data_IF_349688685391
#
_entry.id   IF_349688685391
#
_cell.length_a   1.000
_cell.length_b   1.000
_cell.length_c   1.000
_cell.angle_alpha   90.00
_cell.angle_beta   90.00
_cell.angle_gamma   90.00
#
_symmetry.space_group_name_H-M   'P 1'
#
loop_
_entity.id
_entity.type
_entity.pdbx_description
1 polymer ?
#
# COMPACT_ATOMS: atom_id res chain seq x y z
N UNK A 1 51.48 -0.56 -1.84
CA UNK A 1 50.71 -1.73 -2.57
C UNK A 1 49.62 -1.96 -1.23
N UNK A 2 48.61 -1.22 -1.92
CA UNK A 2 47.34 -1.54 -0.71
C UNK A 2 46.07 -2.60 -1.60
N UNK A 3 46.70 -3.87 -0.72
CA UNK A 3 45.48 -4.66 -1.59
C UNK A 3 44.37 -4.34 -1.18
N UNK A 4 43.00 -3.81 -2.32
CA UNK A 4 41.74 -4.03 -2.30
C UNK A 4 41.17 -5.07 -2.08
N UNK A 5 41.05 -5.45 -0.99
CA UNK A 5 39.91 -6.77 -0.86
C UNK A 5 38.32 -6.36 -1.64
N UNK A 6 38.18 -7.30 -2.25
CA UNK A 6 36.39 -7.28 -2.82
C UNK A 6 35.67 -7.36 -1.85
N UNK A 7 34.40 -6.51 -1.34
CA UNK A 7 33.96 -6.27 -0.32
C UNK A 7 32.61 -7.39 -0.47
N UNK A 8 32.39 -8.70 -1.55
CA UNK A 8 32.19 -9.56 -1.47
C UNK A 8 32.54 -10.78 -0.45
N UNK A 9 33.99 -10.76 -0.59
CA UNK A 9 35.16 -11.57 0.03
C UNK A 9 34.94 -11.55 1.62
N UNK A 10 34.87 -10.00 2.13
CA UNK A 10 35.08 -9.48 3.25
C UNK A 10 33.36 -10.18 3.67
N UNK A 11 32.21 -9.56 3.21
CA UNK A 11 30.96 -10.53 3.25
C UNK A 11 30.71 -11.90 3.54
N UNK A 12 31.47 -12.65 2.83
CA UNK A 12 31.25 -14.18 3.27
C UNK A 12 32.30 -14.53 3.80
N UNK A 13 33.32 -14.30 4.33
CA UNK A 13 34.42 -14.20 5.71
C UNK A 13 33.52 -13.88 6.75
N UNK A 14 32.77 -12.46 7.20
CA UNK A 14 31.85 -12.42 8.16
C UNK A 14 30.52 -13.36 8.19
N UNK A 15 29.93 -13.71 7.38
CA UNK A 15 28.86 -14.98 7.41
C UNK A 15 29.29 -16.11 7.70
N UNK A 16 30.45 -16.79 7.08
CA UNK A 16 31.36 -17.77 7.84
C UNK A 16 31.70 -17.50 9.41
N UNK A 17 32.51 -16.47 9.75
CA UNK A 17 32.47 -16.26 11.02
C UNK A 17 31.45 -16.26 12.20
N UNK A 18 30.04 -15.55 11.60
CA UNK A 18 28.97 -15.66 12.08
C UNK A 18 28.29 -17.09 12.64
N UNK A 19 28.36 -18.00 11.64
CA UNK A 19 27.94 -19.29 11.20
C UNK A 19 29.09 -20.27 12.38
N UNK A 20 30.05 -20.06 12.04
CA UNK A 20 31.04 -20.93 13.17
C UNK A 20 30.56 -20.31 14.84
N UNK A 21 30.75 -19.38 15.02
CA UNK A 21 30.45 -18.52 16.32
C UNK A 21 29.11 -19.29 17.17
N UNK A 22 28.11 -19.00 15.97
CA UNK A 22 26.70 -19.61 16.23
C UNK A 22 26.87 -21.62 16.10
N UNK A 23 27.31 -22.07 15.78
CA UNK A 23 27.98 -23.07 16.07
C UNK A 23 28.45 -24.08 17.11
N UNK A 24 29.31 -22.99 17.40
CA UNK A 24 30.17 -23.05 18.71
C UNK A 24 29.43 -22.45 20.04
N UNK A 25 28.46 -21.68 19.74
CA UNK A 25 27.88 -21.43 21.25
C UNK A 25 26.24 -22.42 21.18
N UNK A 26 26.24 -23.80 20.14
CA UNK A 26 25.37 -24.24 20.78
C UNK A 26 25.64 -25.82 21.81
N UNK A 27 24.89 -25.97 22.46
CA UNK A 27 24.75 -27.13 23.81
C UNK A 27 25.42 -28.31 23.22
N UNK A 28 26.89 -28.58 23.74
CA UNK A 28 27.74 -30.10 23.35
C UNK A 28 27.22 -31.13 23.78
N UNK A 29 25.70 -30.90 24.33
CA UNK A 29 24.83 -32.04 24.56
C UNK A 29 23.13 -31.69 24.68
N UNK A 30 22.93 -31.29 23.20
CA UNK A 30 21.79 -31.60 23.10
C UNK A 30 20.98 -33.36 23.23
N UNK A 31 20.23 -33.52 24.03
CA UNK A 31 19.02 -34.58 23.85
C UNK A 31 17.78 -34.27 23.41
N UNK A 32 17.12 -35.33 22.56
CA UNK A 32 16.11 -35.53 22.36
C UNK A 32 15.25 -35.36 23.15
N UNK A 33 13.64 -35.47 23.13
CA UNK A 33 12.03 -35.62 23.92
C UNK A 33 12.40 -36.74 24.75
N UNK A 34 13.27 -37.72 24.32
CA UNK A 34 13.66 -39.25 25.26
C UNK A 34 14.98 -39.51 25.93
N UNK A 35 15.81 -38.46 25.40
CA UNK A 35 16.89 -38.29 26.78
C UNK A 35 18.49 -38.98 25.66
N UNK A 36 17.97 -38.99 24.32
CA UNK A 36 18.99 -39.75 23.48
C UNK A 36 19.89 -38.49 23.03
N UNK A 37 20.76 -38.97 22.86
CA UNK A 37 22.08 -37.89 22.74
C UNK A 37 21.89 -37.31 20.66
N UNK A 38 21.57 -36.30 20.65
CA UNK A 38 21.72 -35.53 19.04
C UNK A 38 22.88 -35.67 18.78
N UNK A 39 22.77 -36.83 17.31
CA UNK A 39 24.34 -36.87 17.30
C UNK A 39 24.63 -35.84 16.20
N UNK A 40 24.74 -34.32 16.30
CA UNK A 40 25.08 -33.72 15.23
C UNK A 40 26.41 -34.31 14.58
N UNK A 41 26.24 -34.11 13.20
CA UNK A 41 27.39 -34.27 12.27
C UNK A 41 28.07 -33.14 12.15
N UNK A 42 29.55 -32.98 12.59
CA UNK A 42 30.22 -31.83 12.32
C UNK A 42 30.44 -31.52 10.88
N UNK A 43 29.65 -30.55 10.58
CA UNK A 43 29.93 -29.89 9.33
C UNK A 43 31.07 -29.78 9.39
N UNK A 44 32.00 -30.34 8.16
CA UNK A 44 33.01 -29.36 8.07
C UNK A 44 33.22 -27.85 7.30
N UNK A 45 34.38 -26.86 7.45
CA UNK A 45 34.39 -25.53 6.73
C UNK A 45 34.43 -25.42 5.06
N UNK A 46 34.53 -26.58 5.23
CA UNK A 46 34.34 -27.03 3.70
C UNK A 46 32.75 -27.53 2.92
N UNK A 47 32.23 -28.27 3.77
CA UNK A 47 31.17 -28.43 3.45
C UNK A 47 29.59 -27.32 3.30
N UNK A 48 30.16 -26.19 4.42
CA UNK A 48 29.51 -25.15 4.26
C UNK A 48 30.28 -23.88 3.29
N UNK A 49 31.13 -24.00 3.01
CA UNK A 49 31.62 -23.00 1.82
C UNK A 49 31.14 -23.62 0.52
N UNK A 50 31.41 -25.28 0.21
CA UNK A 50 30.84 -25.82 -0.99
C UNK A 50 28.83 -25.26 -0.89
N UNK A 51 28.39 -25.17 0.21
CA UNK A 51 26.77 -25.38 0.24
C UNK A 51 26.87 -23.59 0.12
N UNK A 52 27.34 -22.48 0.33
CA UNK A 52 27.44 -21.27 0.08
C UNK A 52 27.65 -20.66 -1.36
N UNK A 53 28.89 -21.24 -1.89
CA UNK A 53 29.28 -21.68 -3.26
C UNK A 53 28.11 -21.87 -4.32
N UNK A 54 27.53 -23.04 -3.79
CA UNK A 54 26.87 -23.90 -4.89
C UNK A 54 25.34 -22.88 -4.80
N UNK A 55 24.95 -22.27 -3.61
CA UNK A 55 23.68 -21.35 -3.92
C UNK A 55 23.77 -20.06 -4.58
N UNK A 56 25.23 -19.36 -4.02
CA UNK A 56 25.81 -18.10 -5.39
C UNK A 56 25.63 -18.58 -6.28
N UNK A 57 26.23 -19.63 -6.94
CA UNK A 57 26.23 -20.20 -8.70
C UNK A 57 25.08 -20.56 -8.96
N UNK A 58 23.34 -20.12 -8.25
CA UNK A 58 22.23 -21.01 -8.63
C UNK A 58 21.77 -19.57 -8.84
N UNK A 59 22.29 -18.18 -8.27
CA UNK A 59 21.66 -17.16 -8.76
C UNK A 59 21.36 -16.33 -9.78
N UNK A 60 22.21 -16.90 -10.81
CA UNK A 60 22.51 -16.96 -12.25
C UNK A 60 20.69 -17.06 -13.26
N UNK A 61 20.44 -17.97 -12.29
CA UNK A 61 18.99 -18.90 -13.33
C UNK A 61 17.77 -18.06 -12.49
N UNK A 62 17.32 -17.69 -11.50
CA UNK A 62 16.35 -16.57 -11.14
C UNK A 62 16.46 -15.58 -12.31
N UNK A 63 15.63 -15.70 -13.51
CA UNK A 63 15.30 -15.18 -14.20
C UNK A 63 14.14 -13.84 -13.45
N UNK A 64 14.83 -12.58 -12.91
CA UNK A 64 14.22 -11.29 -12.79
C UNK A 64 14.09 -11.03 -14.65
N UNK A 65 13.09 -10.99 -15.22
CA UNK A 65 12.76 -10.68 -16.42
C UNK A 65 13.41 -9.10 -16.31
N UNK A 66 14.16 -8.01 -16.82
CA UNK A 66 14.59 -7.05 -17.66
C UNK A 66 15.14 -7.28 -18.75
N UNK A 67 13.50 -6.89 -19.93
CA UNK A 67 14.03 -6.87 -20.84
C UNK A 67 14.88 -7.36 -22.01
N UNK A 68 15.66 -7.79 -23.00
CA UNK A 68 16.44 -8.05 -23.95
C UNK A 68 15.85 -6.81 -24.87
N UNK A 69 15.69 -5.44 -24.98
CA UNK A 69 15.97 -4.44 -25.74
C UNK A 69 17.04 -2.80 -25.25
N UNK A 70 18.33 -3.24 -25.62
CA UNK A 70 18.58 -2.17 -25.74
C UNK A 70 20.48 -2.32 -25.58
N UNK A 71 20.99 -3.31 -26.56
CA UNK A 71 22.32 -3.75 -26.88
C UNK A 71 23.08 -3.13 -28.66
N UNK A 72 22.88 -2.12 -28.90
CA UNK A 72 23.37 -1.36 -30.13
C UNK A 72 23.57 0.15 -29.85
N UNK A 73 24.49 -0.24 -29.43
CA UNK A 73 25.45 0.54 -29.36
C UNK A 73 26.74 0.50 -28.23
N UNK A 74 28.28 0.40 -28.55
CA UNK A 74 29.66 0.27 -28.26
C UNK A 74 29.50 1.08 -27.07
N UNK A 75 30.01 0.65 -25.87
CA UNK A 75 30.51 1.10 -24.41
C UNK A 75 31.84 1.69 -24.61
N UNK A 76 32.18 2.93 -24.30
CA UNK A 76 33.07 3.78 -24.03
C UNK A 76 34.31 3.43 -23.12
N UNK A 77 35.36 3.27 -23.92
CA UNK A 77 36.24 2.52 -23.04
C UNK A 77 37.14 3.72 -21.92
N UNK A 78 36.43 4.42 -21.06
CA UNK A 78 36.84 5.51 -20.06
C UNK A 78 35.68 5.28 -18.88
N UNK A 79 35.83 4.72 -17.96
CA UNK A 79 35.01 4.47 -17.21
C UNK A 79 36.12 5.10 -15.56
N UNK A 80 35.80 6.05 -14.89
CA UNK A 80 36.53 6.09 -13.63
C UNK A 80 36.08 5.86 -12.58
N UNK A 81 36.62 4.99 -11.52
CA UNK A 81 35.74 4.23 -10.43
C UNK A 81 35.92 5.49 -9.32
N UNK A 82 34.61 6.06 -8.94
CA UNK A 82 34.69 6.86 -7.51
C UNK A 82 33.33 7.77 -7.59
N UNK A 83 32.19 7.10 -7.99
CA UNK A 83 30.53 7.66 -7.59
C UNK A 83 29.37 6.41 -7.53
N UNK A 84 29.69 5.42 -6.98
CA UNK A 84 28.53 5.08 -6.59
C UNK A 84 27.81 4.66 -4.93
N UNK A 85 26.82 5.09 -4.50
CA UNK A 85 26.65 4.70 -3.00
C UNK A 85 25.37 3.69 -3.13
N UNK A 86 25.96 2.28 -3.50
CA UNK A 86 24.90 1.88 -3.64
C UNK A 86 25.44 0.24 -2.71
N UNK A 87 25.76 0.52 -1.67
CA UNK A 87 25.92 -0.52 -0.84
C UNK A 87 24.74 -1.05 0.07
N UNK A 88 24.17 0.11 0.42
CA UNK A 88 22.85 0.01 1.23
C UNK A 88 21.80 -1.46 0.78
N UNK A 89 21.55 -1.68 -0.63
CA UNK A 89 20.52 -2.43 -1.52
C UNK A 89 21.14 -3.84 -1.66
N UNK A 90 22.64 -3.93 -1.18
CA UNK A 90 23.05 -5.51 -1.48
C UNK A 90 22.91 -6.27 0.05
N UNK A 91 23.11 -5.60 0.96
CA UNK A 91 22.70 -6.03 2.17
C UNK A 91 21.36 -6.10 2.66
N UNK A 92 20.30 -5.33 2.14
CA UNK A 92 18.91 -5.48 2.28
C UNK A 92 18.10 -6.86 1.49
N UNK A 93 19.31 -7.66 0.78
CA UNK A 93 19.06 -8.58 -0.09
C UNK A 93 19.43 -10.14 0.56
N UNK A 94 20.62 -9.74 1.12
CA UNK A 94 21.35 -10.71 1.08
C UNK A 94 20.72 -11.58 2.55
N UNK A 95 20.69 -10.30 3.55
CA UNK A 95 19.91 -10.64 4.87
C UNK A 95 18.92 -11.94 5.39
N UNK A 96 17.71 -11.28 4.55
CA UNK A 96 16.78 -11.83 4.53
C UNK A 96 16.88 -13.35 4.01
N UNK A 97 17.45 -13.39 2.59
CA UNK A 97 17.36 -14.83 1.95
C UNK A 97 18.66 -15.64 2.50
N UNK A 98 19.44 -15.52 3.25
CA UNK A 98 20.72 -16.20 4.06
C UNK A 98 19.52 -16.20 5.19
N UNK A 99 19.08 -15.66 5.88
CA UNK A 99 17.91 -16.10 7.24
C UNK A 99 16.76 -17.32 6.50
N UNK A 100 16.47 -17.00 5.58
CA UNK A 100 14.93 -17.86 5.01
C UNK A 100 16.21 -19.30 4.92
N UNK A 101 16.92 -19.37 4.13
CA UNK A 101 18.14 -20.64 3.85
C UNK A 101 17.96 -21.59 4.97
N UNK A 102 18.96 -20.36 6.18
CA UNK A 102 19.42 -20.75 7.54
C UNK A 102 18.07 -21.78 8.21
N UNK A 103 16.68 -20.77 8.29
CA UNK A 103 15.41 -20.96 8.77
C UNK A 103 14.96 -22.15 8.27
N UNK A 104 15.07 -22.61 7.22
CA UNK A 104 14.52 -23.68 6.04
C UNK A 104 15.34 -24.83 6.51
N UNK A 105 16.71 -24.61 6.47
CA UNK A 105 17.74 -25.65 7.07
C UNK A 105 17.10 -25.98 8.29
N UNK A 106 17.59 -25.55 9.03
CA UNK A 106 16.81 -25.67 10.76
C UNK A 106 15.69 -25.97 11.17
N UNK A 107 14.53 -26.17 10.27
CA UNK A 107 13.26 -26.25 9.92
C UNK A 107 13.65 -27.76 9.50
N UNK A 108 14.23 -28.38 8.95
CA UNK A 108 14.62 -29.59 7.86
C UNK A 108 14.98 -30.49 9.43
N UNK A 109 16.09 -30.14 9.57
CA UNK A 109 16.65 -30.60 10.84
C UNK A 109 15.99 -30.77 12.02
N UNK A 110 14.93 -30.52 12.41
CA UNK A 110 13.71 -30.51 13.51
C UNK A 110 12.88 -31.35 13.05
N UNK A 111 12.70 -31.82 11.80
CA UNK A 111 11.34 -32.73 11.87
C UNK A 111 12.46 -34.20 11.64
N UNK A 112 13.31 -34.42 11.49
CA UNK A 112 13.82 -36.00 11.52
C UNK A 112 13.61 -36.85 13.04
N UNK A 113 12.55 -36.15 14.00
CA UNK A 113 12.38 -36.78 15.00
C UNK A 113 10.76 -37.18 15.02
N UNK A 114 9.83 -37.62 13.96
CA UNK A 114 8.87 -38.05 14.01
C UNK A 114 8.62 -39.42 12.55
N UNK A 115 9.04 -40.06 13.53
CA UNK A 115 8.49 -41.66 12.26
C UNK A 115 7.20 -41.66 11.44
N UNK A 116 7.22 -41.48 10.54
CA UNK A 116 6.00 -41.37 9.17
C UNK A 116 6.45 -42.67 8.71
N UNK A 117 5.48 -43.09 8.66
CA UNK A 117 5.95 -44.66 7.52
C UNK A 117 5.89 -44.25 6.28
N UNK A 118 6.66 -44.77 5.58
CA UNK A 118 7.48 -45.14 3.94
C UNK A 118 6.04 -45.09 3.10
N UNK A 119 5.41 -43.93 2.29
CA UNK A 119 4.98 -43.71 0.83
C UNK A 119 4.78 -42.26 0.90
N UNK A 120 5.52 -41.81 -0.48
CA UNK A 120 5.42 -40.85 -0.94
C UNK A 120 6.18 -39.40 0.21
N UNK A 121 7.67 -39.15 -0.43
CA UNK A 121 8.36 -38.21 -0.48
C UNK A 121 7.58 -36.81 -0.99
N UNK A 122 6.98 -36.11 -0.14
CA UNK A 122 6.86 -34.57 -0.67
C UNK A 122 7.88 -33.56 -1.50
N UNK A 123 8.43 -33.35 -2.77
CA UNK A 123 9.38 -32.55 -3.26
C UNK A 123 9.31 -31.37 -2.50
N UNK A 124 10.29 -30.37 -2.43
CA UNK A 124 10.61 -28.98 -1.80
C UNK A 124 9.44 -28.11 -2.70
N UNK A 125 9.06 -28.53 -3.52
CA UNK A 125 8.28 -27.39 -3.80
C UNK A 125 6.86 -27.69 -3.23
N UNK A 126 6.49 -28.46 -2.33
CA UNK A 126 5.07 -28.49 -1.81
C UNK A 126 5.03 -27.86 -0.63
N UNK A 127 6.32 -27.85 -0.02
CA UNK A 127 6.06 -26.73 1.47
C UNK A 127 6.10 -25.59 0.80
N UNK A 128 7.11 -25.04 0.03
CA UNK A 128 6.94 -23.33 -0.53
C UNK A 128 5.33 -23.10 -0.77
N UNK A 129 4.51 -23.72 -1.40
CA UNK A 129 3.29 -23.31 -1.79
C UNK A 129 2.25 -23.39 -0.49
N UNK A 130 2.68 -23.74 0.26
CA UNK A 130 1.80 -23.46 1.97
C UNK A 130 2.19 -22.17 2.08
N UNK A 131 3.49 -21.36 1.93
CA UNK A 131 3.66 -20.20 2.71
C UNK A 131 3.23 -18.80 1.49
N UNK A 132 2.93 -19.00 0.84
CA UNK A 132 2.38 -18.16 -0.42
C UNK A 132 1.61 -17.15 -0.12
N UNK A 133 0.29 -17.74 0.87
CA UNK A 133 -0.67 -16.52 1.52
C UNK A 133 -0.09 -15.19 1.91
N UNK A 134 1.01 -15.27 2.64
CA UNK A 134 1.64 -14.41 3.77
C UNK A 134 2.22 -13.35 3.36
N UNK A 135 2.47 -12.84 2.20
CA UNK A 135 2.87 -12.18 1.00
C UNK A 135 2.43 -10.49 0.85
N UNK A 136 0.88 -10.46 1.29
CA UNK A 136 0.61 -9.13 1.02
C UNK A 136 -0.42 -8.41 1.80
N UNK A 137 -0.25 -7.15 2.07
CA UNK A 137 -0.79 -6.48 2.98
C UNK A 137 -1.54 -6.47 3.87
N UNK A 138 -0.56 -6.89 5.02
CA UNK A 138 -1.12 -6.99 6.64
C UNK A 138 -0.20 -5.39 7.42
N UNK A 139 -0.68 -4.57 7.61
CA UNK A 139 -0.06 -3.49 8.45
C UNK A 139 0.59 -3.87 9.42
N UNK A 140 1.45 -3.68 10.28
CA UNK A 140 1.81 -4.00 11.80
C UNK A 140 1.00 -4.29 12.60
N UNK A 141 -0.05 -3.71 12.93
CA UNK A 141 -0.51 -3.96 13.80
C UNK A 141 -1.56 -5.18 13.55
N UNK A 142 -1.84 -5.53 12.07
CA UNK A 142 -2.80 -6.79 11.93
C UNK A 142 -1.84 -7.95 12.33
N UNK A 143 -0.29 -7.93 11.72
CA UNK A 143 0.28 -9.08 11.61
C UNK A 143 0.73 -9.07 13.35
N UNK A 144 0.77 -8.05 14.37
CA UNK A 144 0.84 -8.09 15.90
C UNK A 144 -0.41 -9.06 16.33
N UNK A 145 -1.80 -8.61 15.94
CA UNK A 145 -2.57 -9.33 16.23
C UNK A 145 -3.07 -10.63 16.02
N UNK A 146 -2.22 -11.26 14.24
CA UNK A 146 -2.40 -12.36 14.04
C UNK A 146 -0.90 -13.19 14.95
N UNK A 147 0.20 -12.61 15.47
CA UNK A 147 1.10 -12.69 16.38
C UNK A 147 0.40 -13.45 17.76
N UNK A 148 -0.10 -12.55 18.67
CA UNK A 148 -0.39 -12.64 19.59
C UNK A 148 -2.07 -13.70 19.66
N UNK A 149 -2.45 -13.82 18.80
CA UNK A 149 -3.44 -14.45 18.51
C UNK A 149 -2.70 -16.32 18.17
N UNK A 150 -1.47 -16.17 17.20
CA UNK A 150 -0.66 -17.55 17.31
C UNK A 150 -0.13 -18.13 18.66
N UNK A 151 0.47 -16.73 19.35
CA UNK A 151 0.96 -17.33 20.64
C UNK A 151 -0.31 -17.32 21.79
N UNK A 152 -1.49 -17.05 21.43
CA UNK A 152 -2.61 -17.81 22.56
C UNK A 152 -3.14 -18.94 22.23
N UNK A 153 -3.01 -19.66 20.92
CA UNK A 153 -3.57 -20.77 20.46
C UNK A 153 -3.18 -21.88 20.58
N UNK A 154 -1.65 -21.91 20.72
CA UNK A 154 -0.83 -22.99 21.58
C UNK A 154 1.07 -23.45 21.30
N UNK A 155 1.27 -22.66 21.85
CA UNK A 155 2.57 -23.43 22.30
C UNK A 155 3.27 -22.79 23.56
N UNK A 156 3.12 -23.71 24.58
CA UNK A 156 4.07 -23.06 25.65
C UNK A 156 5.39 -22.94 25.34
N UNK A 157 6.21 -22.12 24.73
CA UNK A 157 6.77 -21.54 24.50
C UNK A 157 7.39 -21.04 25.75
N UNK A 158 8.60 -21.91 26.97
CA UNK A 158 9.16 -21.03 28.12
C UNK A 158 10.34 -20.61 27.75
N UNK A 159 9.96 -19.13 27.59
CA UNK A 159 10.95 -17.62 27.70
C UNK A 159 11.73 -17.97 28.35
N UNK A 160 12.72 -18.63 28.24
CA UNK A 160 14.14 -18.59 29.07
C UNK A 160 14.45 -17.20 29.33
N UNK A 161 15.22 -16.81 30.18
CA UNK A 161 15.82 -15.47 31.28
C UNK A 161 16.21 -14.91 29.72
N UNK A 162 17.34 -15.66 29.28
CA UNK A 162 18.16 -15.54 28.01
C UNK A 162 18.01 -14.31 26.56
N UNK A 163 16.70 -14.66 26.80
CA UNK A 163 15.29 -13.94 25.75
C UNK A 163 15.53 -12.99 25.99
N UNK A 164 14.94 -12.69 27.13
CA UNK A 164 14.67 -11.45 28.27
C UNK A 164 16.13 -10.55 28.37
N UNK A 165 17.21 -11.45 28.25
CA UNK A 165 18.02 -10.55 28.13
C UNK A 165 18.72 -9.86 26.87
N UNK A 166 18.18 -10.32 25.92
CA UNK A 166 19.12 -10.23 24.45
C UNK A 166 17.96 -8.87 24.18
N UNK A 167 16.88 -9.23 24.37
CA UNK A 167 15.93 -7.54 24.18
C UNK A 167 15.88 -6.71 25.05
N UNK A 168 17.01 -6.94 25.94
CA UNK A 168 17.40 -5.64 27.10
C UNK A 168 18.25 -5.04 26.65
N UNK A 169 19.35 -5.98 25.91
CA UNK A 169 20.50 -5.69 25.64
C UNK A 169 20.22 -5.01 23.65
N UNK A 170 19.53 -5.03 22.85
CA UNK A 170 19.37 -5.10 22.11
C UNK A 170 18.94 -3.58 22.19
N UNK A 171 17.63 -3.23 22.83
CA UNK A 171 17.00 -2.15 23.47
C UNK A 171 17.97 -0.94 24.32
N UNK A 172 19.01 -1.60 24.90
CA UNK A 172 20.24 -0.30 25.15
C UNK A 172 20.97 0.36 24.22
N UNK A 173 21.18 -0.90 22.77
CA UNK A 173 21.68 -0.69 22.01
C UNK A 173 21.32 0.43 20.58
N UNK A 174 19.70 0.52 20.33
CA UNK A 174 18.78 1.33 20.15
C UNK A 174 19.03 2.45 20.77
N UNK A 175 19.35 2.56 21.80
CA UNK A 175 19.15 4.06 22.51
C UNK A 175 20.65 4.78 22.53
N UNK A 176 21.05 4.81 20.95
CA UNK A 176 22.35 5.48 20.63
C UNK A 176 22.41 6.60 21.22
N UNK A 177 23.64 7.28 21.63
CA UNK A 177 24.25 8.30 22.00
C UNK A 177 22.93 9.63 21.88
N UNK A 178 23.16 10.10 23.22
CA UNK A 178 22.42 11.27 23.40
C UNK A 178 22.65 12.66 22.85
N UNK A 179 23.71 12.85 22.33
CA UNK A 179 23.70 14.12 21.55
C UNK A 179 23.43 14.44 20.02
N UNK A 180 22.69 13.32 19.36
CA UNK A 180 22.22 13.80 18.18
C UNK A 180 20.90 14.00 18.58
N UNK A 181 20.26 15.43 18.72
CA UNK A 181 18.98 15.88 18.68
C UNK A 181 18.50 16.03 17.44
N UNK A 182 18.17 15.49 16.54
CA UNK A 182 17.35 15.77 15.16
C UNK A 182 16.40 16.85 15.97
N UNK A 183 16.02 17.52 15.49
CA UNK A 183 14.74 18.33 15.98
C UNK A 183 13.56 17.91 15.48
N UNK A 184 13.22 16.96 16.43
CA UNK A 184 11.70 16.56 16.34
C UNK A 184 10.70 17.52 15.24
N UNK A 185 9.42 17.38 14.48
CA UNK A 185 9.20 18.01 13.63
C UNK A 185 7.68 18.03 14.43
N UNK A 186 7.45 19.29 14.45
CA UNK A 186 6.48 20.16 14.56
C UNK A 186 5.07 19.34 14.43
N UNK A 187 3.76 19.63 14.90
CA UNK A 187 2.43 18.96 15.35
C UNK A 187 2.24 19.81 13.57
N UNK A 188 1.42 19.22 12.61
CA UNK A 188 0.84 19.71 11.71
C UNK A 188 -0.73 20.91 12.29
N UNK A 189 -1.23 21.72 11.48
CA UNK A 189 -2.08 22.43 11.92
C UNK A 189 -3.38 22.15 11.89
N UNK A 190 -3.51 21.20 11.35
CA UNK A 190 -4.61 19.84 11.07
C UNK A 190 -4.90 19.30 12.74
N UNK A 191 -3.53 18.89 13.54
CA UNK A 191 -3.44 18.31 14.62
C UNK A 191 -3.92 19.18 15.97
N UNK A 192 -3.32 20.31 15.43
CA UNK A 192 -3.38 21.63 16.68
C UNK A 192 -4.86 21.95 16.28
N UNK A 193 -5.79 21.93 15.21
CA UNK A 193 -6.70 22.28 14.95
C UNK A 193 -7.77 21.42 15.97
N UNK A 194 -7.60 19.98 15.48
CA UNK A 194 -8.21 19.02 16.39
C UNK A 194 -8.28 18.61 17.93
N UNK A 195 -7.04 19.11 18.46
CA UNK A 195 -6.59 19.31 19.93
C UNK A 195 -7.65 20.21 20.32
N UNK A 196 -7.57 20.95 19.80
CA UNK A 196 -8.05 22.28 20.30
C UNK A 196 -9.93 22.07 20.12
N UNK A 197 -10.19 21.44 19.35
CA UNK A 197 -11.52 20.77 19.54
C UNK A 197 -11.92 20.09 20.14
N UNK A 198 -11.15 18.88 20.56
CA UNK A 198 -11.28 17.81 21.35
C UNK A 198 -10.99 18.51 22.90
N UNK A 199 -9.88 19.53 23.47
CA UNK A 199 -10.10 20.18 24.64
C UNK A 199 -11.31 20.57 24.60
N UNK A 200 -11.77 21.45 24.28
CA UNK A 200 -13.82 22.37 24.20
C UNK A 200 -14.43 20.91 25.01
N UNK A 201 -14.83 19.96 23.86
CA UNK A 201 -15.61 19.30 24.51
C UNK A 201 -15.25 17.93 25.51
N UNK A 202 -14.01 17.58 25.79
CA UNK A 202 -13.80 17.16 27.09
C UNK A 202 -13.64 18.19 28.16
N UNK A 203 -14.06 19.49 28.53
CA UNK A 203 -14.01 20.09 29.26
C UNK A 203 -12.97 21.14 30.10
N UNK A 204 -12.05 20.79 28.78
CA UNK A 204 -10.49 21.36 29.41
C UNK A 204 -10.27 22.21 28.93
N UNK A 205 -11.35 23.59 29.52
CA UNK A 205 -11.15 24.74 28.54
C UNK A 205 -10.73 25.50 29.49
N UNK A 206 -9.47 25.11 30.59
CA UNK A 206 -8.95 26.04 31.25
C UNK A 206 -7.20 25.34 31.10
N UNK A 207 -6.45 26.39 30.24
CA UNK A 207 -5.08 26.27 30.46
C UNK A 207 -4.05 25.50 31.16
N UNK A 208 -4.40 25.68 32.44
CA UNK A 208 -3.53 24.82 33.71
C UNK A 208 -3.98 23.55 33.43
N UNK A 209 -5.32 23.42 34.04
CA UNK A 209 -5.89 21.94 33.85
C UNK A 209 -5.43 21.13 32.17
N UNK A 210 -5.64 21.93 31.51
CA UNK A 210 -4.88 21.04 30.19
C UNK A 210 -3.58 21.23 29.97
N UNK A 211 -2.31 22.12 30.33
CA UNK A 211 -1.39 21.73 30.42
C UNK A 211 -0.93 20.50 31.77
N UNK A 212 -1.69 20.22 32.58
CA UNK A 212 -1.76 19.45 33.52
C UNK A 212 -1.96 18.10 32.82
N UNK A 213 -2.66 17.71 32.14
CA UNK A 213 -3.08 16.40 31.45
C UNK A 213 -1.64 16.61 30.48
N UNK A 214 -1.45 17.56 29.46
CA UNK A 214 -0.04 17.13 28.36
C UNK A 214 1.11 16.31 29.29
N UNK A 215 1.39 17.22 30.32
CA UNK A 215 2.40 16.58 30.94
C UNK A 215 3.25 15.55 31.23
N UNK A 216 1.92 14.36 31.86
CA UNK A 216 2.49 13.28 31.60
C UNK A 216 2.80 12.12 30.45
N UNK A 217 2.13 12.64 29.76
CA UNK A 217 1.67 12.17 28.11
C UNK A 217 2.97 12.85 26.84
N UNK A 218 3.01 14.00 27.33
CA UNK A 218 4.04 14.59 26.36
C UNK A 218 5.52 15.31 26.93
N UNK A 219 6.25 15.42 28.05
CA UNK A 219 6.57 16.12 28.90
C UNK A 219 6.56 17.43 28.75
N UNK A 220 5.63 18.28 28.06
CA UNK A 220 5.25 19.57 27.52
C UNK A 220 4.14 20.13 28.37
N UNK A 221 4.51 21.31 28.79
CA UNK A 221 2.96 22.10 29.43
C UNK A 221 2.53 22.91 28.05
N UNK A 222 2.85 22.87 26.92
CA UNK A 222 2.42 24.20 26.32
C UNK A 222 1.96 23.47 24.43
N UNK A 223 1.13 23.87 23.99
CA UNK A 223 1.24 23.24 22.52
C UNK A 223 1.96 23.68 21.42
N UNK A 224 2.67 24.60 21.41
CA UNK A 224 4.14 25.28 20.36
C UNK A 224 5.19 24.44 20.68
N UNK A 225 5.15 23.61 21.95
CA UNK A 225 6.46 22.97 22.48
C UNK A 225 5.82 21.05 22.42
N UNK A 226 4.92 21.00 21.47
CA UNK A 226 4.61 19.79 21.42
C UNK A 226 4.75 19.11 20.26
N UNK A 227 5.57 18.05 20.19
CA UNK A 227 6.43 17.23 19.15
C UNK A 227 5.01 16.31 18.11
N UNK A 228 5.42 16.18 16.75
CA UNK A 228 4.31 15.88 16.03
C UNK A 228 3.95 13.98 15.98
N UNK A 229 4.67 13.04 17.04
CA UNK A 229 4.43 12.16 17.69
C UNK A 229 3.75 12.11 19.38
N UNK A 230 4.10 13.31 19.81
CA UNK A 230 3.48 13.74 20.99
C UNK A 230 2.25 13.85 20.87
N UNK A 231 1.65 14.70 19.79
CA UNK A 231 0.43 15.41 19.38
C UNK A 231 -0.59 14.16 19.03
N UNK A 232 0.10 12.63 18.32
CA UNK A 232 -1.21 12.18 17.80
C UNK A 232 -1.30 11.32 19.22
N UNK A 233 -0.39 11.15 20.26
CA UNK A 233 -0.93 10.62 21.43
C UNK A 233 -1.62 10.96 22.42
N UNK A 234 -1.83 12.71 22.26
CA UNK A 234 -2.46 13.27 22.96
C UNK A 234 -3.76 13.58 22.55
N UNK A 235 -3.98 13.45 21.62
CA UNK A 235 -5.24 13.09 20.36
C UNK A 235 -6.14 11.77 21.13
N UNK A 236 -5.47 10.54 20.76
CA UNK A 236 -5.56 9.60 21.47
C UNK A 236 -6.35 9.32 23.00
N UNK A 237 -5.66 10.25 23.94
CA UNK A 237 -5.47 9.56 25.20
C UNK A 237 -7.11 10.97 25.47
N UNK A 238 -7.18 12.20 24.45
CA UNK A 238 -8.47 13.22 24.64
C UNK A 238 -9.21 12.57 24.06
N UNK A 239 -9.41 11.82 22.75
CA UNK A 239 -10.50 10.99 22.50
C UNK A 239 -11.17 9.78 23.39
N UNK A 240 -10.27 9.36 24.53
CA UNK A 240 -10.83 8.13 25.41
C UNK A 240 -11.58 8.53 26.69
N UNK A 241 -11.42 10.72 27.14
CA UNK A 241 -11.87 11.16 27.53
C UNK A 241 -13.68 10.73 27.40
N UNK A 242 -14.64 10.97 28.25
CA UNK A 242 -15.85 11.02 28.07
C UNK A 242 -16.06 12.66 27.59
N UNK A 243 -17.12 13.02 27.01
CA UNK A 243 -17.52 13.91 26.83
C UNK A 243 -18.41 14.69 27.90
N UNK A 244 -18.10 16.18 27.72
CA UNK A 244 -18.66 16.77 28.92
C UNK A 244 -20.31 17.19 28.43
N UNK A 245 -21.44 16.17 29.04
CA UNK A 245 -22.42 16.65 28.24
C UNK A 245 -23.58 17.72 29.07
N UNK A 246 -22.56 18.60 28.53
CA UNK A 246 -23.32 20.14 28.65
C UNK A 246 -22.63 21.38 28.31
N UNK A 247 -21.53 21.57 27.50
CA UNK A 247 -20.40 22.47 26.79
C UNK A 247 -21.44 22.86 25.92
N UNK A 248 -22.23 24.31 26.14
CA UNK A 248 -22.93 24.94 24.90
C UNK A 248 -21.96 25.07 23.51
N UNK A 249 -22.51 24.46 22.52
CA UNK A 249 -21.55 25.36 21.50
C UNK A 249 -21.98 26.65 21.82
N UNK A 250 -20.20 27.28 21.43
CA UNK A 250 -20.56 28.97 21.31
C UNK A 250 -21.25 29.37 20.08
N UNK A 251 -22.85 29.55 20.41
CA UNK A 251 -23.71 30.11 19.07
C UNK A 251 -22.73 31.00 18.70
N UNK A 252 -22.29 30.97 17.67
CA UNK A 252 -21.61 31.52 16.39
C UNK A 252 -21.76 33.03 16.68
N UNK A 253 -21.27 33.72 17.42
CA UNK A 253 -21.10 34.99 17.95
C UNK A 253 -20.69 35.87 16.32
N UNK A 254 -22.08 36.16 15.97
CA UNK A 254 -21.70 37.44 14.61
C UNK A 254 -20.95 38.19 15.23
N UNK A 255 -19.38 37.92 13.91
CA UNK A 255 -18.36 38.44 14.18
C UNK A 255 -18.53 40.30 14.39
N UNK A 256 -18.24 40.67 15.10
CA UNK A 256 -18.50 42.36 14.89
C UNK A 256 -17.07 42.26 13.92
N UNK A 257 -17.60 43.75 13.24
CA UNK A 257 -17.09 44.21 12.29
C UNK A 257 -15.52 44.20 12.74
N UNK A 258 -14.72 43.47 12.18
CA UNK A 258 -13.62 43.35 11.77
C UNK A 258 -13.12 44.51 11.59
N UNK A 259 -11.85 45.50 12.16
CA UNK A 259 -11.11 46.12 10.77
C UNK A 259 -10.63 45.49 9.70
N UNK A 260 -10.66 45.75 8.56
CA UNK A 260 -10.25 45.02 7.30
C UNK A 260 -8.76 44.73 7.49
N UNK A 261 -8.58 43.41 7.46
CA UNK A 261 -7.07 43.07 8.17
C UNK A 261 -6.78 42.39 6.18
N UNK A 262 -5.27 43.03 5.73
CA UNK A 262 -5.34 42.81 4.11
C UNK A 262 -5.82 41.61 4.30
N UNK A 263 -6.73 41.65 2.76
CA UNK A 263 -6.99 39.92 2.63
C UNK A 263 -6.09 39.78 1.92
N UNK A 264 -5.33 38.03 2.61
CA UNK A 264 -4.69 37.15 1.51
C UNK A 264 -5.89 36.80 0.58
N UNK A 265 -5.79 37.13 -0.77
CA UNK A 265 -6.84 36.97 -2.07
C UNK A 265 -7.19 35.26 -2.02
N UNK A 266 -8.39 34.86 -1.31
CA UNK A 266 -8.94 33.64 -1.38
C UNK A 266 -9.72 33.64 -2.93
N UNK A 267 -8.38 33.43 -3.69
CA UNK A 267 -9.01 33.37 -4.94
C UNK A 267 -9.88 31.99 -5.47
N UNK A 268 -11.41 32.37 -5.18
CA UNK A 268 -12.73 31.84 -5.44
C UNK A 268 -12.37 32.06 -6.92
N UNK A 269 -11.75 31.20 -7.33
CA UNK A 269 -11.86 30.65 -9.04
C UNK A 269 -13.36 30.20 -9.14
N UNK A 270 -14.02 30.72 -9.71
CA UNK A 270 -15.24 30.89 -10.14
C UNK A 270 -15.11 29.81 -11.38
N UNK A 271 -14.79 28.68 -11.85
CA UNK A 271 -14.87 27.49 -12.67
C UNK A 271 -16.38 27.74 -13.49
N UNK A 272 -16.17 28.63 -14.50
CA UNK A 272 -18.48 28.22 -15.20
C UNK A 272 -18.46 26.74 -14.96
N UNK A 273 -19.75 26.14 -14.53
CA UNK A 273 -20.13 24.86 -14.48
C UNK A 273 -21.06 25.02 -16.36
N UNK A 274 -20.71 23.71 -17.32
CA UNK A 274 -21.67 23.93 -18.43
C UNK A 274 -22.60 22.68 -17.81
N UNK A 275 -24.08 23.01 -18.30
CA UNK A 275 -24.59 21.94 -18.15
C UNK A 275 -24.94 20.87 -19.24
N UNK A 276 -25.43 19.40 -19.07
CA UNK A 276 -25.44 18.69 -19.86
C UNK A 276 -26.55 17.97 -19.63
N UNK A 277 -27.03 17.29 -20.67
CA UNK A 277 -28.55 16.25 -20.81
C UNK A 277 -28.35 15.19 -21.98
N UNK A 278 -28.51 13.91 -21.57
CA UNK A 278 -28.52 13.59 -22.99
C UNK A 278 -28.87 11.51 -22.17
N UNK A 279 -28.41 10.71 -22.86
CA UNK A 279 -28.39 8.93 -22.40
C UNK A 279 -27.26 9.12 -21.91
N UNK A 280 -27.46 7.75 -20.91
CA UNK A 280 -26.13 8.02 -20.48
C UNK A 280 -25.97 6.20 -21.34
N UNK A 281 -24.82 5.94 -21.95
CA UNK A 281 -24.67 5.01 -22.92
C UNK A 281 -23.25 3.99 -22.14
N UNK A 282 -22.96 4.92 -20.85
CA UNK A 282 -22.25 3.75 -20.06
C UNK A 282 -21.82 4.79 -18.90
N UNK A 283 -21.48 3.00 -17.74
CA UNK A 283 -21.16 3.93 -16.42
C UNK A 283 -20.23 3.07 -15.90
N UNK A 284 -18.88 3.87 -16.00
CA UNK A 284 -17.50 2.78 -15.35
C UNK A 284 -16.91 3.55 -14.19
N UNK A 285 -16.26 2.77 -13.58
CA UNK A 285 -15.65 3.73 -12.34
C UNK A 285 -14.31 3.96 -12.86
N UNK A 286 -14.38 5.08 -11.94
CA UNK A 286 -13.30 6.38 -12.28
C UNK A 286 -12.16 5.62 -11.33
N UNK A 287 -11.15 4.73 -11.99
CA UNK A 287 -10.04 4.94 -11.30
C UNK A 287 -8.83 5.16 -11.95
N UNK A 288 -7.86 6.18 -10.92
CA UNK A 288 -6.29 6.38 -11.76
C UNK A 288 -5.51 5.52 -11.18
N UNK A 289 -4.27 4.83 -12.04
CA UNK A 289 -3.50 4.13 -11.71
C UNK A 289 -1.87 5.33 -12.03
N UNK A 290 -1.05 5.19 -10.83
CA UNK A 290 -0.05 6.00 -10.85
C UNK A 290 1.29 5.36 -10.21
N UNK A 291 2.16 5.58 -10.88
CA UNK A 291 3.77 4.71 -10.53
C UNK A 291 4.33 5.83 -9.19
N UNK A 292 4.31 5.63 -8.69
CA UNK A 292 5.16 6.70 -7.80
C UNK A 292 6.10 5.59 -6.67
N UNK A 293 7.70 5.98 -7.35
CA UNK A 293 8.74 5.11 -6.87
C UNK A 293 9.03 3.86 -7.40
N UNK A 294 8.38 3.32 -8.65
CA UNK A 294 7.73 2.08 -8.81
C UNK A 294 7.03 1.08 -8.33
N UNK A 295 6.08 1.56 -7.44
CA UNK A 295 4.71 0.96 -6.77
C UNK A 295 3.96 1.56 -7.35
N UNK A 296 2.85 0.65 -8.05
CA UNK A 296 1.80 0.95 -8.53
C UNK A 296 0.70 1.54 -7.65
N UNK A 297 0.20 2.42 -7.66
CA UNK A 297 -1.17 2.90 -6.80
C UNK A 297 -2.37 3.33 -7.63
N UNK A 298 -3.06 2.80 -6.93
CA UNK A 298 -4.77 2.79 -7.38
C UNK A 298 -5.58 3.86 -6.65
N UNK A 299 -5.90 5.00 -7.13
CA UNK A 299 -6.84 5.79 -6.84
C UNK A 299 -8.15 5.53 -7.02
N UNK A 300 -8.91 4.83 -6.40
CA UNK A 300 -10.82 4.75 -6.52
C UNK A 300 -11.77 5.98 -6.34
N UNK A 301 -11.57 7.08 -7.70
CA UNK A 301 -12.45 8.24 -7.11
C UNK A 301 -13.65 8.46 -7.32
N UNK A 302 -14.35 7.52 -8.23
CA UNK A 302 -15.53 7.51 -8.28
C UNK A 302 -16.26 7.05 -9.54
N UNK A 303 -17.17 7.67 -10.47
CA UNK A 303 -17.45 6.96 -12.20
C UNK A 303 -17.23 7.94 -12.93
N UNK A 304 -17.75 7.52 -13.84
CA UNK A 304 -17.15 8.06 -15.43
C UNK A 304 -19.12 7.62 -16.24
N UNK A 305 -19.56 8.63 -16.47
CA UNK A 305 -20.95 8.99 -17.07
C UNK A 305 -20.80 9.21 -18.36
N UNK A 306 -20.58 7.96 -19.25
CA UNK A 306 -20.60 8.32 -20.53
C UNK A 306 -22.21 8.90 -21.17
N UNK A 307 -22.30 10.31 -21.54
CA UNK A 307 -23.45 10.92 -21.83
C UNK A 307 -23.65 10.91 -23.54
N UNK A 308 -24.30 10.32 -23.99
CA UNK A 308 -24.26 10.71 -25.72
C UNK A 308 -25.59 12.04 -25.36
N UNK A 309 -25.53 13.12 -25.88
CA UNK A 309 -26.11 14.34 -25.94
C UNK A 309 -25.95 15.69 -25.82
N UNK A 310 -26.59 16.49 -25.56
CA UNK A 310 -26.16 17.84 -25.41
C UNK A 310 -24.92 18.59 -24.62
N UNK A 311 -24.32 19.10 -24.89
CA UNK A 311 -23.11 20.43 -23.63
C UNK A 311 -23.81 21.87 -23.97
N UNK A 312 -23.71 22.00 -23.06
CA UNK A 312 -24.10 23.80 -23.22
C UNK A 312 -22.71 24.52 -23.71
N UNK A 313 -23.11 24.85 -24.92
CA UNK A 313 -22.75 25.86 -25.27
C UNK A 313 -21.96 25.11 -27.14
N UNK A 314 -22.59 23.53 -27.39
CA UNK A 314 -22.31 22.91 -28.23
C UNK A 314 -23.15 22.97 -28.75
N UNK A 315 -23.18 23.02 -30.64
CA UNK A 315 -24.44 22.44 -31.45
C UNK A 315 -24.98 21.32 -31.55
N UNK A 316 -23.51 20.13 -31.47
CA UNK A 316 -23.77 19.29 -32.00
C UNK A 316 -23.77 18.38 -31.08
N UNK A 317 -25.16 17.24 -31.03
CA UNK A 317 -24.82 16.01 -30.29
C UNK A 317 -23.75 14.80 -30.20
N UNK A 318 -22.65 14.60 -28.99
CA UNK A 318 -21.73 13.71 -28.93
C UNK A 318 -21.79 13.11 -27.89
N UNK A 319 -20.52 12.22 -27.55
CA UNK A 319 -20.80 11.11 -26.32
C UNK A 319 -19.87 12.36 -25.31
N UNK A 320 -19.96 12.53 -24.10
CA UNK A 320 -19.19 13.66 -22.98
C UNK A 320 -19.42 12.84 -22.08
N UNK A 321 -17.66 12.84 -21.52
CA UNK A 321 -17.56 11.99 -20.20
C UNK A 321 -17.79 12.58 -19.10
N UNK A 322 -18.37 12.26 -17.76
CA UNK A 322 -18.91 12.98 -16.68
C UNK A 322 -18.21 12.25 -15.67
N UNK A 323 -17.12 13.19 -15.09
CA UNK A 323 -17.08 12.29 -13.93
C UNK A 323 -17.85 12.87 -12.40
N UNK A 324 -18.36 11.59 -11.94
CA UNK A 324 -19.32 11.46 -10.25
C UNK A 324 -18.52 10.90 -9.56
N UNK A 325 -18.53 11.48 -7.96
CA UNK A 325 -18.54 11.24 -6.71
C UNK A 325 -19.37 9.73 -6.23
N UNK A 326 -18.60 8.65 -5.52
CA UNK A 326 -19.25 7.96 -4.91
C UNK A 326 -20.82 7.98 -4.70
N UNK A 327 -20.52 8.97 -3.81
CA UNK A 327 -22.40 9.08 -3.07
C UNK A 327 -23.30 9.87 -4.04
N UNK A 328 -22.69 10.44 -5.01
CA UNK A 328 -23.60 10.91 -6.45
C UNK A 328 -24.42 9.15 -6.73
N UNK A 329 -23.10 8.00 -7.21
CA UNK A 329 -23.57 7.57 -7.79
C UNK A 329 -24.17 6.54 -6.84
N UNK A 330 -24.50 6.19 -5.44
CA UNK A 330 -25.11 5.70 -4.40
C UNK A 330 -26.58 5.93 -4.09
N UNK A 331 -26.42 7.46 -4.75
CA UNK A 331 -27.67 8.17 -4.33
C UNK A 331 -28.92 7.81 -5.60
N UNK A 332 -28.05 8.10 -6.82
CA UNK A 332 -28.89 8.18 -8.26
C UNK A 332 -28.98 6.84 -8.81
N UNK A 333 -27.84 5.75 -8.62
CA UNK A 333 -27.89 4.46 -9.14
C UNK A 333 -27.85 4.25 -10.71
N UNK A 334 -27.21 5.59 -11.20
CA UNK A 334 -26.60 5.94 -12.79
C UNK A 334 -26.58 4.15 -13.44
N UNK A 335 -27.63 3.92 -14.82
CA UNK A 335 -27.21 3.28 -15.42
C UNK A 335 -27.15 3.12 -16.84
N UNK A 336 -26.46 2.46 -18.01
CA UNK A 336 -26.66 2.80 -19.40
C UNK A 336 -28.26 2.66 -19.49
N UNK A 337 -28.66 3.70 -20.61
CA UNK A 337 -29.93 3.52 -21.06
C UNK A 337 -30.84 4.34 -19.92
N UNK A 338 -30.18 5.44 -18.77
CA UNK A 338 -30.94 6.30 -18.20
C UNK A 338 -30.48 7.26 -18.82
N UNK A 339 -31.94 8.14 -18.99
CA UNK A 339 -31.48 9.70 -19.31
C UNK A 339 -31.33 10.73 -18.30
N UNK A 340 -30.19 11.39 -18.36
CA UNK A 340 -29.99 11.97 -17.37
C UNK A 340 -29.81 13.61 -17.65
N UNK A 341 -29.57 14.27 -16.36
CA UNK A 341 -28.87 15.46 -16.95
C UNK A 341 -28.37 16.53 -15.41
N UNK A 342 -27.58 16.97 -15.77
CA UNK A 342 -26.85 17.60 -14.44
C UNK A 342 -25.62 18.73 -15.14
N UNK A 343 -24.84 19.34 -13.71
CA UNK A 343 -24.03 20.39 -14.70
C UNK A 343 -22.26 20.02 -14.19
N UNK A 344 -21.49 20.43 -15.03
CA UNK A 344 -20.03 19.66 -14.63
C UNK A 344 -18.91 21.28 -15.13
N UNK A 345 -17.75 21.14 -14.32
CA UNK A 345 -16.86 22.02 -14.85
C UNK A 345 -15.81 21.14 -16.02
N UNK A 346 -15.62 22.30 -16.64
CA UNK A 346 -14.40 21.47 -17.89
C UNK A 346 -13.01 21.09 -17.33
N UNK A 347 -12.56 19.97 -17.69
CA UNK A 347 -11.16 19.95 -17.33
C UNK A 347 -10.49 20.71 -18.24
N UNK A 348 -8.98 21.00 -18.23
CA UNK A 348 -8.01 21.81 -18.30
C UNK A 348 -7.54 20.44 -19.88
N UNK A 349 -7.63 21.66 -20.79
CA UNK A 349 -6.54 20.90 -21.83
C UNK A 349 -5.40 20.16 -21.83
N UNK A 350 -4.89 19.16 -21.93
CA UNK A 350 -3.88 18.53 -21.25
C UNK A 350 -3.78 17.73 -20.63
N UNK A 351 -4.76 17.23 -19.81
CA UNK A 351 -5.30 16.40 -18.47
C UNK A 351 -5.16 14.97 -19.02
N UNK A 352 -4.63 14.27 -18.50
CA UNK A 352 -4.64 12.84 -19.03
C UNK A 352 -6.03 12.12 -17.81
N UNK A 353 -7.50 12.81 -18.34
CA UNK A 353 -8.30 12.06 -17.47
C UNK A 353 -9.58 11.62 -18.17
N UNK A 354 -10.37 10.42 -17.83
CA UNK A 354 -11.15 9.77 -18.33
C UNK A 354 -12.19 10.65 -18.59
N UNK A 355 -12.40 11.83 -17.99
CA UNK A 355 -13.87 12.39 -17.66
C UNK A 355 -13.14 13.71 -18.55
N UNK A 356 -14.06 14.29 -18.80
CA UNK A 356 -14.67 15.88 -19.53
C UNK A 356 -14.52 16.85 -18.97
N UNK A 357 -15.83 16.27 -17.97
CA UNK A 357 -16.22 17.64 -17.16
C UNK A 357 -16.49 16.58 -16.04
N UNK A 358 -15.60 17.51 -14.61
CA UNK A 358 -16.10 17.27 -12.97
C UNK A 358 -16.57 18.23 -12.33
N UNK A 359 -16.66 17.72 -10.51
CA UNK A 359 -17.48 18.59 -9.53
C UNK A 359 -19.05 18.38 -10.17
N UNK A 360 -19.50 17.51 -10.76
CA UNK A 360 -20.77 17.33 -11.28
C UNK A 360 -21.39 18.05 -10.38
N UNK A 361 -22.80 18.75 -10.47
CA UNK A 361 -23.86 18.73 -9.43
C UNK A 361 -25.02 18.83 -10.50
N UNK A 362 -26.05 19.34 -9.72
CA UNK A 362 -27.17 18.99 -9.96
C UNK A 362 -27.71 17.68 -11.02
N UNK A 363 -27.20 16.84 -10.76
CA UNK A 363 -27.47 15.70 -11.09
C UNK A 363 -28.77 15.12 -11.34
N UNK A 364 -29.46 14.85 -12.28
CA UNK A 364 -30.93 14.09 -12.14
C UNK A 364 -31.16 13.12 -12.87
N UNK A 365 -32.14 12.33 -12.86
CA UNK A 365 -32.34 10.97 -13.66
C UNK A 365 -33.76 11.78 -13.81
N UNK A 366 -33.82 11.55 -15.59
CA UNK A 366 -35.45 12.46 -16.22
C UNK A 366 -36.13 10.74 -16.39
N UNK A 367 -35.56 9.96 -16.73
CA UNK A 367 -36.10 8.47 -17.69
C UNK A 367 -34.81 7.19 -17.47
N UNK A 368 -35.66 6.37 -16.54
CA UNK A 368 -34.70 5.03 -16.45
C UNK A 368 -34.61 4.34 -18.05
N UNK A 369 -33.10 3.90 -17.86
CA UNK A 369 -33.00 2.54 -19.20
C UNK A 369 -33.45 1.61 -18.49
N UNK A 370 -33.58 0.07 -19.47
CA UNK A 370 -33.87 -0.77 -18.81
C UNK A 370 -32.43 -1.93 -18.28
N UNK A 371 -32.67 -2.64 -17.40
CA UNK A 371 -31.74 -2.86 -16.86
C UNK A 371 -31.48 -4.49 -18.07
N UNK A 372 -30.38 -4.75 -18.37
CA UNK A 372 -30.08 -5.91 -19.00
C UNK A 372 -29.61 -6.96 -17.75
N UNK A 373 -29.50 -8.30 -18.45
CA UNK A 373 -29.25 -9.83 -17.93
C UNK A 373 -28.02 -9.95 -17.51
N UNK A 374 -28.38 -11.28 -16.88
CA UNK A 374 -26.83 -11.57 -16.16
C UNK A 374 -25.33 -12.11 -17.38
N UNK A 375 -25.69 -11.75 -18.90
CA UNK A 375 -25.06 -12.34 -19.75
C UNK A 375 -24.05 -10.87 -20.20
N UNK A 376 -22.29 -11.38 -20.70
CA UNK A 376 -21.78 -9.85 -20.76
C UNK A 376 -22.44 -9.69 -22.60
N UNK A 377 -21.68 -8.06 -22.66
CA UNK A 377 -21.25 -7.00 -22.32
C UNK A 377 -22.70 -6.64 -20.75
N UNK A 378 -21.90 -6.67 -19.49
CA UNK A 378 -22.80 -6.64 -18.12
C UNK A 378 -23.40 -5.46 -18.24
N UNK A 379 -24.72 -4.99 -18.06
CA UNK A 379 -25.37 -3.74 -17.92
C UNK A 379 -26.45 -3.38 -17.29
N UNK A 380 -26.32 -1.94 -15.99
CA UNK A 380 -27.01 -1.85 -14.96
C UNK A 380 -25.96 -1.09 -14.25
N UNK A 381 -26.63 -1.23 -12.62
CA UNK A 381 -25.98 0.02 -11.63
C UNK A 381 -24.72 -0.52 -11.20
N UNK A 382 -23.47 -0.31 -11.82
CA UNK A 382 -21.93 -0.59 -11.53
C UNK A 382 -21.98 -0.70 -9.93
N UNK A 383 -21.36 -1.96 -9.52
CA UNK A 383 -21.03 -2.28 -8.15
C UNK A 383 -20.21 -0.82 -7.37
N UNK A 384 -19.93 -1.58 -6.24
CA UNK A 384 -18.81 -0.20 -5.15
C UNK A 384 -17.60 -0.60 -5.74
N UNK A 385 -17.33 0.78 -5.53
CA UNK A 385 -15.77 0.46 -5.95
C UNK A 385 -14.98 -0.72 -5.18
N UNK A 386 -15.16 -0.62 -3.74
CA UNK A 386 -14.32 -2.04 -3.52
C UNK A 386 -14.50 -3.11 -4.13
N UNK A 387 -15.41 -3.17 -4.98
CA UNK A 387 -16.38 -4.53 -5.37
C UNK A 387 -15.01 -4.56 -6.11
N UNK A 388 -14.77 -3.40 -7.07
CA UNK A 388 -13.75 -3.18 -8.37
C UNK A 388 -12.11 -3.98 -7.76
N UNK A 389 -12.10 -3.21 -6.29
CA UNK A 389 -10.67 -3.90 -6.06
C UNK A 389 -10.23 -5.12 -5.60
N UNK A 390 -11.53 -5.99 -5.21
CA UNK A 390 -11.06 -7.13 -4.55
C UNK A 390 -11.09 -8.08 -6.11
N UNK A 391 -11.61 -7.75 -7.08
CA UNK A 391 -11.87 -8.18 -8.05
C UNK A 391 -10.25 -7.95 -8.84
N UNK A 392 -9.79 -6.91 -8.75
CA UNK A 392 -8.47 -6.38 -9.75
C UNK A 392 -9.06 -5.96 -10.69
N UNK A 393 -7.87 -5.37 -11.57
CA UNK A 393 -8.00 -5.09 -12.62
C UNK A 393 -7.15 -6.01 -13.56
N UNK A 394 -7.63 -5.93 -15.59
CA UNK A 394 -6.69 -6.75 -15.94
C UNK A 394 -7.01 -6.16 -17.59
N UNK A 395 -5.63 -5.77 -18.03
CA UNK A 395 -5.61 -5.47 -19.39
C UNK A 395 -5.94 -5.95 -20.60
N UNK A 396 -6.85 -5.10 -20.93
CA UNK A 396 -8.10 -5.20 -21.97
C UNK A 396 -7.26 -4.61 -23.63
N UNK A 397 -7.90 -5.27 -24.52
CA UNK A 397 -7.60 -4.66 -25.25
C UNK A 397 -8.22 -3.83 -25.98
N UNK A 398 -7.42 -2.74 -26.43
CA UNK A 398 -8.63 -1.41 -27.14
C UNK A 398 -9.69 -1.63 -28.08
N UNK A 399 -9.81 -2.91 -29.19
CA UNK A 399 -10.82 -3.02 -30.27
C UNK A 399 -11.87 -4.04 -29.48
N UNK A 400 -11.20 -4.87 -28.27
CA UNK A 400 -12.60 -5.25 -27.36
C UNK A 400 -12.92 -4.49 -26.53
N UNK A 401 -12.53 -3.23 -26.50
CA UNK A 401 -12.85 -2.44 -25.18
C UNK A 401 -14.03 -1.33 -26.33
N UNK A 402 -13.75 -0.78 -27.58
CA UNK A 402 -14.35 -0.23 -28.02
C UNK A 402 -15.34 -1.19 -28.66
N UNK A 403 -15.34 -2.10 -29.14
CA UNK A 403 -16.23 -3.09 -29.58
C UNK A 403 -17.90 -3.39 -28.93
N UNK A 404 -17.15 -4.29 -28.02
CA UNK A 404 -17.94 -5.01 -27.01
C UNK A 404 -18.16 -4.52 -25.46
N UNK A 405 -17.16 -4.25 -24.89
CA UNK A 405 -16.86 -3.81 -23.44
C UNK A 405 -17.03 -2.07 -23.38
N UNK A 406 -16.85 -1.25 -23.76
CA UNK A 406 -17.19 0.49 -23.74
C UNK A 406 -18.45 0.28 -22.78
N UNK A 407 -19.25 -0.13 -23.29
CA UNK A 407 -20.64 0.09 -22.60
C UNK A 407 -20.94 -0.95 -21.06
N UNK A 408 -19.80 -1.67 -20.78
CA UNK A 408 -19.73 -2.95 -19.35
C UNK A 408 -19.76 -2.03 -18.20
N UNK A 409 -20.38 -2.65 -17.26
CA UNK A 409 -20.04 -2.09 -16.12
C UNK A 409 -18.58 -2.08 -15.45
N UNK A 410 -17.89 -3.63 -16.03
CA UNK A 410 -16.97 -3.88 -15.50
C UNK A 410 -15.75 -3.52 -16.53
N UNK A 411 -15.84 -2.65 -17.43
CA UNK A 411 -14.91 -2.18 -18.15
C UNK A 411 -14.65 -0.56 -17.44
N UNK A 412 -13.62 -0.26 -17.58
CA UNK A 412 -12.86 0.66 -17.28
C UNK A 412 -11.85 1.51 -18.24
N UNK A 413 -11.95 2.76 -18.53
CA UNK A 413 -10.59 3.81 -19.41
C UNK A 413 -9.87 4.06 -18.30
N UNK A 414 -8.84 3.53 -18.37
CA UNK A 414 -8.08 4.24 -16.61
C UNK A 414 -7.26 4.93 -17.48
N UNK A 415 -6.65 5.54 -16.26
CA UNK A 415 -5.41 6.98 -16.90
C UNK A 415 -3.99 6.09 -16.38
N UNK A 416 -2.84 5.76 -16.98
CA UNK A 416 -1.90 5.28 -16.39
C UNK A 416 -0.49 6.09 -17.72
N UNK A 417 0.42 6.84 -16.52
CA UNK A 417 1.32 7.04 -17.26
C UNK A 417 0.91 8.41 -18.14
N UNK A 418 0.33 9.22 -18.71
CA UNK A 418 0.23 9.99 -19.56
C UNK A 418 -0.73 9.28 -20.75
N UNK A 419 -1.19 8.19 -20.42
CA UNK A 419 -2.33 7.70 -21.72
C UNK A 419 -3.66 7.03 -20.97
N UNK A 420 -4.29 6.51 -21.74
CA UNK A 420 -5.92 6.07 -21.01
C UNK A 420 -5.48 4.53 -21.74
N UNK A 421 -5.17 3.79 -20.53
CA UNK A 421 -5.40 2.46 -20.83
C UNK A 421 -7.02 1.42 -20.55
N UNK A 422 -7.39 0.81 -21.88
CA UNK A 422 -8.62 -0.62 -20.75
C UNK A 422 -8.43 -0.95 -20.36
N UNK A 423 -9.38 -1.51 -18.85
CA UNK A 423 -9.25 -2.11 -18.29
C UNK A 423 -10.44 -2.97 -18.16
N UNK A 424 -10.01 -4.23 -17.43
CA UNK A 424 -11.21 -5.23 -17.42
C UNK A 424 -11.59 -5.72 -15.65
N UNK A 425 -12.28 -5.22 -15.11
CA UNK A 425 -13.07 -5.89 -13.91
C UNK A 425 -13.88 -7.51 -13.88
N UNK A 426 -14.13 -7.49 -14.74
CA UNK A 426 -15.61 -8.41 -15.09
C UNK A 426 -14.79 -10.08 -14.33
N UNK A 427 -16.03 -10.45 -14.58
CA UNK A 427 -15.87 -12.14 -13.92
C UNK A 427 -14.44 -12.21 -15.31
N UNK A 428 -13.51 -13.84 -14.42
CA UNK A 428 -12.42 -14.05 -15.30
C UNK A 428 -12.63 -14.97 -16.10
N UNK A 429 -13.82 -15.43 -16.47
CA UNK A 429 -14.71 -16.23 -17.27
C UNK A 429 -15.50 -15.59 -18.49
N UNK A 430 -15.59 -13.98 -18.32
CA UNK A 430 -16.22 -13.45 -19.60
C UNK A 430 -15.86 -13.71 -21.53
N UNK A 431 -16.42 -14.51 -21.97
CA UNK A 431 -16.01 -14.47 -22.92
C UNK A 431 -15.30 -13.78 -24.33
N UNK A 432 -16.21 -11.91 -23.90
CA UNK A 432 -15.61 -10.70 -24.32
C UNK A 432 -13.92 -10.47 -23.90
N UNK A 433 -13.63 -10.78 -22.83
CA UNK A 433 -12.59 -10.62 -22.29
C UNK A 433 -11.44 -11.02 -23.61
N UNK A 434 -10.86 -9.96 -24.07
CA UNK A 434 -9.22 -10.26 -24.92
C UNK A 434 -8.56 -9.53 -24.31
N UNK A 435 -6.88 -10.22 -23.97
CA UNK A 435 -5.99 -9.36 -23.52
C UNK A 435 -5.09 -8.71 -24.94
N UNK A 436 -4.24 -8.04 -24.23
CA UNK A 436 -3.37 -7.30 -24.98
C UNK A 436 -2.42 -8.21 -25.69
N UNK A 437 -2.13 -9.14 -25.01
CA UNK A 437 -1.58 -10.71 -25.38
C UNK A 437 -1.89 -11.36 -26.54
N UNK A 438 -3.48 -11.22 -27.01
CA UNK A 438 -4.29 -12.38 -27.46
C UNK A 438 -4.70 -11.58 -29.05
N UNK A 439 -3.90 -10.50 -29.29
CA UNK A 439 -4.37 -9.79 -30.29
C UNK A 439 -3.52 -10.07 -31.67
N UNK A 440 -3.90 -10.63 -32.47
CA UNK A 440 -3.21 -10.63 -33.70
C UNK A 440 -2.47 -9.62 -34.50
N UNK A 441 -1.25 -9.65 -34.40
CA UNK A 441 0.07 -8.54 -34.63
C UNK A 441 -0.65 -8.28 -36.15
#
# INVERSE_FOLDING_TARGET
MVERHDPRIVAVDALVEAIDAALEALPKQASDDYGEPLRVRKLRRGDVAEAVDLALRSLPQLDIGYGEQTLGKGWPESYEPGQNKDVDDFEQLVYPTAFMVFAAQVGAQLHVGFGFSASRKPSLGTCFASLAPWRKNSSEKTLRKKLERFASEGAQVSCSLETARLWRELRELQQGDPEAQVAADPPSDKQLGFIASLRRRKGLADDEAFADFMQPLAGVRNLPALEKAAASLLIDSLLELPDVESAPRPRAKSKPAAEPKPAKPKQKGSSTKLAWEGELVAVQPRIKLSTERGEEQHSYQGFVLYVRGALEGEDAERVIAVGIGKAAQAKHAFRKGDRASGKGVPIGAGSVEAAELYKASALKVLERGEVQGAEPPWFGPPPELPDYRERGHRPLNRAAYEGACAGCIWACDMPCDDELEPQCYGPRDCHLYESLEDAPF
#
